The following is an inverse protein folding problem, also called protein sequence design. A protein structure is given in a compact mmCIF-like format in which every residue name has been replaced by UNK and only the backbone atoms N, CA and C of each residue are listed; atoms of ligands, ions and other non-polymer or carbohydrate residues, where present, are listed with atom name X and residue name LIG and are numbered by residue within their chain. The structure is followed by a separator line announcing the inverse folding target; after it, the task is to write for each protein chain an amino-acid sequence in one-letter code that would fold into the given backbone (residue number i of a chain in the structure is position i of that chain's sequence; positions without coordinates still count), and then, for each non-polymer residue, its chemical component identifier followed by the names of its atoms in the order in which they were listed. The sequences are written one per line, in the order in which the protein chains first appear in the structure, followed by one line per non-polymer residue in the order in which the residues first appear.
data_IF_986957636286
#
_entry.id   IF_986957636286
#
_cell.length_a   1.000
_cell.length_b   1.000
_cell.length_c   1.000
_cell.angle_alpha   90.00
_cell.angle_beta   90.00
_cell.angle_gamma   90.00
#
_symmetry.space_group_name_H-M   'P 1'
#
loop_
_entity.id
_entity.type
_entity.pdbx_description
1 polymer ?
#
# COMPACT_ATOMS: atom_id res chain seq x y z
N UNK A 1 48.69 -40.22 0.22
CA UNK A 1 49.67 -40.00 -1.00
C UNK A 1 48.89 -40.50 -1.90
N UNK A 2 48.56 -39.14 -2.96
CA UNK A 2 48.09 -38.89 -4.21
C UNK A 2 47.54 -37.66 -4.59
N UNK A 3 48.01 -36.74 -4.94
CA UNK A 3 47.68 -35.63 -5.31
C UNK A 3 46.98 -35.63 -6.90
N UNK A 4 45.79 -35.59 -7.54
CA UNK A 4 45.41 -34.93 -8.92
C UNK A 4 44.66 -33.41 -9.27
N UNK A 5 46.05 -33.26 -9.99
CA UNK A 5 45.39 -31.64 -10.51
C UNK A 5 44.99 -31.85 -11.83
N UNK A 6 44.18 -31.33 -12.11
CA UNK A 6 43.66 -31.29 -13.72
C UNK A 6 42.38 -29.95 -13.96
N UNK A 7 42.34 -28.98 -14.28
CA UNK A 7 42.97 -28.57 -15.57
C UNK A 7 41.85 -27.28 -16.05
N UNK A 8 42.57 -25.91 -16.08
CA UNK A 8 42.00 -25.16 -16.54
C UNK A 8 41.72 -24.96 -18.19
N UNK A 9 40.56 -24.39 -18.46
CA UNK A 9 40.33 -24.44 -19.71
C UNK A 9 39.89 -22.91 -19.88
N UNK A 10 40.72 -22.27 -20.41
CA UNK A 10 40.37 -20.92 -21.01
C UNK A 10 39.38 -20.99 -22.19
N UNK A 11 38.13 -20.25 -22.51
CA UNK A 11 37.98 -19.83 -23.59
C UNK A 11 37.85 -18.54 -23.59
N UNK A 12 38.93 -18.19 -24.93
CA UNK A 12 38.56 -17.02 -25.37
C UNK A 12 37.46 -16.63 -26.65
N UNK A 13 36.90 -15.81 -26.62
CA UNK A 13 35.56 -15.16 -27.37
C UNK A 13 36.13 -14.25 -28.16
N UNK A 14 36.80 -14.37 -29.60
CA UNK A 14 36.78 -13.03 -30.55
C UNK A 14 35.16 -12.62 -30.79
N UNK A 15 36.09 -11.14 -30.63
CA UNK A 15 34.81 -10.16 -31.09
C UNK A 15 35.23 -9.48 -32.23
N UNK A 16 34.27 -9.88 -32.90
CA UNK A 16 34.11 -9.69 -34.62
C UNK A 16 33.41 -8.29 -35.15
N UNK A 17 34.14 -6.83 -35.34
CA UNK A 17 33.26 -6.09 -35.51
C UNK A 17 32.77 -5.94 -36.70
N UNK A 18 31.93 -5.45 -37.52
CA UNK A 18 31.66 -5.33 -38.79
C UNK A 18 30.85 -3.77 -38.37
N UNK A 19 31.36 -2.56 -39.17
CA UNK A 19 31.32 -1.66 -39.62
C UNK A 19 30.21 -1.86 -40.75
N UNK A 20 29.52 -0.99 -41.64
CA UNK A 20 28.28 -0.66 -42.41
C UNK A 20 27.52 0.68 -42.01
N UNK A 21 28.14 1.50 -43.52
CA UNK A 21 27.95 2.59 -44.02
C UNK A 21 26.80 3.02 -43.93
N UNK A 22 26.88 4.48 -43.86
CA UNK A 22 25.57 5.37 -44.23
C UNK A 22 25.33 5.24 -45.74
N UNK A 23 24.11 5.38 -45.74
CA UNK A 23 23.67 6.13 -46.77
C UNK A 23 21.90 7.10 -46.50
N UNK A 24 22.24 8.15 -46.82
CA UNK A 24 21.33 8.85 -46.73
C UNK A 24 20.09 9.15 -48.22
N UNK A 25 19.07 9.35 -47.99
CA UNK A 25 18.31 10.36 -49.06
C UNK A 25 17.06 10.87 -48.47
N UNK A 26 17.02 11.82 -49.23
CA UNK A 26 16.00 12.95 -49.11
C UNK A 26 14.92 12.82 -49.22
N UNK A 27 13.73 13.66 -48.86
CA UNK A 27 12.36 13.93 -48.47
C UNK A 27 12.29 14.07 -50.11
N UNK A 28 10.38 14.01 -50.14
CA UNK A 28 9.86 15.00 -50.28
C UNK A 28 8.69 15.05 -49.83
N UNK A 29 8.15 16.24 -49.56
CA UNK A 29 6.49 17.20 -48.67
C UNK A 29 5.63 16.50 -49.83
N UNK A 30 4.44 15.51 -48.53
CA UNK A 30 3.33 15.90 -49.44
C UNK A 30 2.60 16.21 -47.74
N UNK A 31 1.57 17.66 -48.53
CA UNK A 31 0.75 18.26 -47.33
C UNK A 31 -0.46 17.07 -47.26
N UNK A 32 -0.79 17.23 -46.00
CA UNK A 32 -2.30 16.63 -45.55
C UNK A 32 -2.52 16.69 -44.60
N UNK A 33 -3.74 18.01 -43.91
CA UNK A 33 -3.82 18.38 -42.43
C UNK A 33 -4.52 17.13 -42.16
N UNK A 34 -4.46 17.01 -40.81
CA UNK A 34 -5.03 16.00 -39.83
C UNK A 34 -6.49 16.86 -39.37
N UNK A 35 -7.33 15.46 -39.03
CA UNK A 35 -8.54 15.63 -38.24
C UNK A 35 -8.09 15.13 -37.17
N UNK A 36 -8.21 16.57 -36.24
CA UNK A 36 -7.91 16.37 -34.77
C UNK A 36 -9.31 16.82 -33.79
N UNK A 37 -9.09 14.84 -33.14
CA UNK A 37 -10.12 14.54 -32.53
C UNK A 37 -8.57 14.52 -30.75
N UNK A 38 -8.65 15.78 -30.05
CA UNK A 38 -8.05 15.86 -28.58
C UNK A 38 -8.84 15.00 -27.98
N UNK A 39 -8.08 13.81 -27.67
CA UNK A 39 -8.46 12.53 -26.53
C UNK A 39 -7.72 13.53 -25.12
N UNK A 40 -8.51 14.81 -24.96
CA UNK A 40 -7.73 15.07 -23.37
C UNK A 40 -7.85 14.07 -22.41
N UNK A 41 -6.78 13.87 -22.22
CA UNK A 41 -6.21 12.88 -20.75
C UNK A 41 -5.78 14.05 -20.24
N UNK A 42 -7.14 14.81 -18.91
CA UNK A 42 -6.75 15.71 -18.11
C UNK A 42 -6.28 15.14 -17.25
N UNK A 43 -4.82 15.25 -17.37
CA UNK A 43 -3.51 15.52 -15.88
C UNK A 43 -3.84 16.39 -15.16
N UNK A 44 -4.58 16.08 -13.95
CA UNK A 44 -4.25 17.41 -12.83
C UNK A 44 -3.16 17.47 -12.35
N UNK A 45 -2.36 18.87 -12.48
CA UNK A 45 -1.30 18.72 -11.85
C UNK A 45 -1.47 18.76 -10.45
N UNK A 46 -0.67 18.28 -9.41
CA UNK A 46 -0.92 18.25 -8.13
C UNK A 46 -0.46 19.45 -7.40
N UNK A 47 -1.43 20.25 -6.87
CA UNK A 47 -1.44 21.64 -6.32
C UNK A 47 -1.24 21.30 -5.25
N UNK A 48 0.13 21.53 -4.86
CA UNK A 48 0.44 22.12 -3.50
C UNK A 48 0.00 23.03 -2.51
N UNK A 49 -1.36 22.77 -2.36
CA UNK A 49 -2.47 23.56 -1.14
C UNK A 49 -2.52 22.43 -0.76
N UNK A 50 -2.90 22.97 0.81
CA UNK A 50 -3.26 21.69 1.77
C UNK A 50 -4.81 21.85 1.66
N UNK A 51 -4.77 20.54 0.98
CA UNK A 51 -6.52 20.00 0.69
C UNK A 51 -6.92 20.28 2.57
N UNK A 52 -8.25 20.70 2.39
CA UNK A 52 -9.26 20.07 3.93
C UNK A 52 -9.33 19.12 3.58
N UNK A 53 -9.22 17.97 3.96
CA UNK A 53 -9.59 16.87 4.53
C UNK A 53 -10.64 16.56 5.34
N UNK A 54 -11.35 17.74 5.80
CA UNK A 54 -12.51 17.73 7.32
C UNK A 54 -14.10 17.39 5.84
N UNK A 55 -13.49 17.06 4.95
CA UNK A 55 -14.79 17.19 4.34
C UNK A 55 -14.88 15.74 3.19
N UNK A 56 -13.74 15.66 3.53
CA UNK A 56 -13.60 13.85 2.70
C UNK A 56 -13.98 12.73 3.78
N UNK A 57 -14.85 11.81 2.73
CA UNK A 57 -15.57 10.69 3.15
C UNK A 57 -15.18 9.37 2.57
N UNK A 58 -15.32 8.55 3.13
CA UNK A 58 -15.63 7.94 4.72
C UNK A 58 -14.81 8.18 5.33
N UNK A 59 -15.34 8.89 6.48
CA UNK A 59 -13.93 9.36 7.72
C UNK A 59 -14.37 8.47 8.93
N UNK A 60 -13.45 8.03 9.76
CA UNK A 60 -13.79 7.38 11.34
C UNK A 60 -13.16 8.60 12.59
N UNK A 61 -14.77 9.47 13.14
CA UNK A 61 -14.43 10.38 14.02
C UNK A 61 -14.32 9.91 15.71
N UNK A 62 -13.26 8.53 16.09
CA UNK A 62 -12.98 8.01 17.30
C UNK A 62 -12.63 7.11 16.68
N UNK A 63 -13.11 5.92 17.70
CA UNK A 63 -12.46 4.53 17.05
C UNK A 63 -13.57 3.35 17.09
N UNK A 64 -12.59 2.21 16.33
CA UNK A 64 -13.89 1.13 16.23
C UNK A 64 -12.61 0.19 16.55
N UNK A 65 -13.82 -0.93 16.79
CA UNK A 65 -13.02 -2.65 16.55
C UNK A 65 -13.75 -3.13 15.55
N UNK A 66 -12.97 -3.90 15.16
CA UNK A 66 -13.04 -4.99 13.84
C UNK A 66 -12.58 -6.42 14.64
N UNK A 67 -13.53 -6.89 14.23
CA UNK A 67 -12.98 -8.75 14.28
C UNK A 67 -12.92 -9.16 12.56
N UNK A 68 -12.18 -9.61 12.95
CA UNK A 68 -11.67 -10.43 11.21
C UNK A 68 -11.81 -11.76 11.69
N UNK A 69 -12.08 -12.67 10.89
CA UNK A 69 -11.80 -14.44 10.68
C UNK A 69 -11.14 -14.90 9.61
N UNK A 70 -9.85 -15.19 10.60
CA UNK A 70 -8.85 -15.77 9.68
C UNK A 70 -8.50 -17.39 9.80
N UNK A 71 -8.51 -18.13 9.29
CA UNK A 71 -8.74 -19.81 9.31
C UNK A 71 -9.39 -20.32 10.68
N UNK A 72 -10.72 -19.37 10.49
CA UNK A 72 -11.41 -20.03 11.45
C UNK A 72 -11.21 -19.31 12.36
N UNK A 73 -10.30 -18.71 13.04
CA UNK A 73 -10.56 -17.96 14.34
C UNK A 73 -10.05 -16.24 14.38
N UNK A 74 -11.03 -15.82 15.53
CA UNK A 74 -10.82 -14.54 15.83
C UNK A 74 -9.81 -13.60 15.87
N UNK A 75 -9.80 -12.44 15.51
CA UNK A 75 -8.73 -11.53 15.51
C UNK A 75 -9.08 -10.22 15.94
N UNK A 76 -8.92 -9.43 16.85
CA UNK A 76 -9.44 -8.72 17.23
C UNK A 76 -8.25 -7.30 16.70
N UNK A 77 -9.25 -6.03 16.44
CA UNK A 77 -8.40 -5.13 15.76
C UNK A 77 -8.74 -4.17 16.15
N UNK A 78 -8.17 -2.85 16.42
CA UNK A 78 -8.89 -1.52 17.60
C UNK A 78 -8.60 -0.89 16.08
N UNK A 79 -9.01 -0.13 15.69
CA UNK A 79 -8.78 1.07 14.25
C UNK A 79 -9.33 2.45 15.37
N UNK A 80 -7.85 3.32 14.98
CA UNK A 80 -8.04 4.51 15.38
C UNK A 80 -8.08 5.94 14.31
N UNK A 81 -9.19 6.48 14.67
CA UNK A 81 -9.62 7.32 13.65
C UNK A 81 -9.47 8.53 14.68
N UNK A 82 -8.60 8.82 15.39
CA UNK A 82 -8.31 9.83 16.00
C UNK A 82 -7.00 10.52 15.46
N UNK A 83 -6.41 9.27 15.15
CA UNK A 83 -4.64 9.60 14.65
C UNK A 83 -4.83 9.73 13.41
N UNK A 84 -5.70 8.64 12.46
CA UNK A 84 -5.74 8.39 10.64
C UNK A 84 -7.62 8.04 10.14
N UNK A 85 -8.17 8.94 10.41
CA UNK A 85 -9.30 9.46 10.59
C UNK A 85 -10.09 9.22 8.99
N UNK A 86 -9.07 9.82 8.32
CA UNK A 86 -9.85 9.15 6.56
C UNK A 86 -9.48 7.77 6.32
N UNK A 87 -8.13 7.60 6.73
CA UNK A 87 -7.28 5.95 6.46
C UNK A 87 -8.62 5.12 7.22
N UNK A 88 -8.51 4.98 8.30
CA UNK A 88 -9.40 4.40 9.32
C UNK A 88 -10.98 4.03 8.94
N UNK A 89 -11.73 5.34 8.10
CA UNK A 89 -12.66 5.60 7.78
C UNK A 89 -12.80 4.74 6.29
N UNK A 90 -11.78 4.67 5.60
CA UNK A 90 -11.49 3.52 4.67
C UNK A 90 -11.92 2.82 4.86
N UNK A 91 -10.76 2.03 5.76
CA UNK A 91 -10.80 0.65 5.78
C UNK A 91 -12.53 0.34 6.78
N UNK A 92 -12.83 1.27 8.44
CA UNK A 92 -14.07 0.81 8.49
C UNK A 92 -15.38 0.29 7.37
N UNK A 93 -15.46 1.63 6.40
CA UNK A 93 -16.48 1.34 5.02
C UNK A 93 -16.49 0.24 4.48
N UNK A 94 -14.86 -0.40 4.06
CA UNK A 94 -14.53 -1.56 3.62
C UNK A 94 -15.14 -2.64 3.92
N UNK A 95 -15.12 -2.84 5.27
CA UNK A 95 -15.28 -3.84 6.34
C UNK A 95 -16.52 -3.84 6.41
N UNK A 96 -17.62 -2.77 6.63
CA UNK A 96 -18.95 -2.99 6.52
C UNK A 96 -19.77 -3.45 5.07
N UNK A 97 -18.99 -3.09 4.01
CA UNK A 97 -19.26 -3.81 2.87
C UNK A 97 -19.27 -4.94 2.54
N UNK A 98 -18.22 -6.00 3.51
CA UNK A 98 -17.77 -6.72 3.18
C UNK A 98 -16.74 -7.26 2.42
N UNK A 99 -16.15 -6.22 1.80
CA UNK A 99 -15.51 -6.18 0.99
C UNK A 99 -14.31 -6.99 0.98
N UNK A 100 -13.62 -7.16 2.52
CA UNK A 100 -12.50 -7.99 2.51
C UNK A 100 -12.66 -9.36 2.92
N UNK A 101 -14.30 -9.94 2.66
CA UNK A 101 -14.73 -11.61 2.81
C UNK A 101 -13.71 -12.43 1.83
N UNK A 102 -13.00 -13.38 1.83
CA UNK A 102 -13.18 -14.18 1.09
C UNK A 102 -11.42 -13.67 0.38
N UNK A 103 -11.47 -12.28 0.63
CA UNK A 103 -9.73 -12.10 -0.39
C UNK A 103 -8.44 -12.96 0.43
N UNK A 104 -7.27 -13.05 -0.08
CA UNK A 104 -6.52 -13.41 0.35
C UNK A 104 -5.19 -12.89 1.28
N UNK A 105 -4.56 -13.06 1.79
CA UNK A 105 -3.25 -12.30 1.99
C UNK A 105 -1.76 -12.54 0.87
N UNK A 106 -1.61 -11.99 -0.15
CA UNK A 106 -1.00 -12.34 -1.38
C UNK A 106 0.41 -12.24 -1.58
N UNK A 107 0.79 -11.22 -0.51
CA UNK A 107 2.17 -11.38 0.39
C UNK A 107 2.33 -11.23 1.63
N UNK A 108 3.05 -12.32 1.76
CA UNK A 108 3.96 -12.85 3.54
C UNK A 108 5.04 -12.99 3.34
N UNK A 109 5.72 -12.37 4.83
CA UNK A 109 7.44 -12.23 4.54
C UNK A 109 7.52 -12.37 5.79
N UNK A 110 8.10 -13.99 5.89
CA UNK A 110 8.56 -14.02 7.13
C UNK A 110 9.94 -14.48 7.18
N UNK A 111 10.67 -14.62 6.34
CA UNK A 111 12.13 -14.70 6.24
C UNK A 111 12.88 -14.25 5.27
N UNK A 112 14.25 -13.50 5.69
CA UNK A 112 14.83 -14.12 6.65
C UNK A 112 14.85 -13.54 8.10
N UNK A 113 13.68 -12.33 7.96
CA UNK A 113 13.17 -11.66 9.46
C UNK A 113 11.63 -11.87 8.94
N UNK A 114 10.73 -11.77 10.29
CA UNK A 114 9.65 -11.96 10.49
C UNK A 114 9.21 -9.80 9.99
N UNK A 115 8.51 -9.88 9.25
CA UNK A 115 8.28 -8.17 7.96
C UNK A 115 6.62 -8.36 8.27
N UNK A 116 5.98 -8.95 7.37
CA UNK A 116 4.61 -8.25 6.99
C UNK A 116 3.54 -9.52 6.45
N UNK A 117 2.15 -9.04 6.84
CA UNK A 117 1.47 -10.30 6.34
C UNK A 117 0.28 -9.16 5.36
N UNK A 118 0.33 -8.69 4.01
CA UNK A 118 -0.40 -8.01 3.33
C UNK A 118 -1.23 -8.65 2.26
N UNK A 119 -2.89 -8.00 2.61
CA UNK A 119 -3.64 -8.35 1.91
C UNK A 119 -4.75 -7.37 1.25
N UNK A 120 -6.37 -7.74 1.40
CA UNK A 120 -7.00 -6.28 0.95
C UNK A 120 -7.31 -6.42 -0.52
N UNK A 121 -6.41 -7.03 -1.61
CA UNK A 121 -6.23 -6.87 -2.84
C UNK A 121 -7.39 -7.94 -3.49
N UNK A 122 -8.33 -7.11 -4.08
CA UNK A 122 -9.91 -8.37 -4.82
C UNK A 122 -9.23 -9.01 -6.09
N UNK A 123 -8.00 -8.68 -6.62
CA UNK A 123 -7.21 -9.53 -7.57
C UNK A 123 -6.05 -10.72 -7.29
N UNK A 124 -5.74 -10.30 -5.80
CA UNK A 124 -4.99 -11.15 -5.04
C UNK A 124 -3.66 -11.12 -5.98
N UNK A 125 -3.18 -10.50 -6.90
CA UNK A 125 -1.95 -10.05 -7.36
C UNK A 125 -1.04 -8.66 -6.61
N UNK A 126 -1.40 -8.41 -5.76
CA UNK A 126 -0.28 -6.44 -5.27
C UNK A 126 -0.61 -5.86 -6.01
N UNK A 127 -2.04 -5.44 -7.37
CA UNK A 127 -2.11 -4.46 -7.77
C UNK A 127 -3.02 -4.04 -8.06
N UNK A 128 -4.33 -4.73 -7.55
CA UNK A 128 -6.15 -4.06 -7.41
C UNK A 128 -5.91 -3.26 -6.35
N UNK A 129 -6.93 -2.40 -5.89
CA UNK A 129 -7.73 -2.05 -4.84
C UNK A 129 -9.36 -1.77 -5.00
N UNK A 130 -9.87 -0.81 -4.49
CA UNK A 130 -11.30 -1.34 -4.28
C UNK A 130 -11.56 -0.17 -5.74
N UNK A 131 -12.97 -0.29 -6.21
CA UNK A 131 -13.48 -0.12 -7.13
C UNK A 131 -14.81 0.08 -6.81
N UNK A 132 -15.40 1.24 -6.67
CA UNK A 132 -16.52 1.83 -6.42
C UNK A 132 -17.75 1.01 -7.11
N UNK A 133 -18.58 0.07 -6.64
CA UNK A 133 -19.54 -1.09 -7.65
C UNK A 133 -20.63 0.06 -7.97
N UNK A 134 -21.02 1.51 -7.95
CA UNK A 134 -22.32 2.48 -8.58
C UNK A 134 -21.42 3.12 -9.42
N UNK A 135 -20.19 4.02 -8.67
CA UNK A 135 -19.27 5.05 -9.62
C UNK A 135 -18.57 4.23 -10.26
N UNK A 136 -18.22 3.45 -10.35
CA UNK A 136 -16.97 2.81 -11.45
C UNK A 136 -15.77 3.15 -11.22
N UNK A 137 -15.69 4.21 -10.14
CA UNK A 137 -14.36 4.99 -9.65
C UNK A 137 -13.62 4.11 -9.00
N UNK A 138 -12.14 4.31 -8.93
CA UNK A 138 -11.20 3.64 -7.98
C UNK A 138 -11.69 4.71 -7.00
N UNK A 139 -11.16 4.05 -5.87
CA UNK A 139 -11.16 4.80 -4.29
C UNK A 139 -9.83 5.03 -3.80
N UNK A 140 -9.17 6.39 -3.95
CA UNK A 140 -7.80 6.26 -3.32
C UNK A 140 -7.57 6.95 -2.11
N UNK A 141 -7.04 6.76 -1.25
CA UNK A 141 -6.51 7.80 0.01
C UNK A 141 -5.28 8.34 -0.07
N UNK A 142 -4.67 9.62 0.82
CA UNK A 142 -3.98 9.99 0.37
C UNK A 142 -2.58 9.47 1.63
N UNK A 143 -1.39 9.36 1.46
CA UNK A 143 -0.94 9.43 3.12
C UNK A 143 -1.49 10.27 3.90
N UNK A 144 -1.63 9.22 5.10
CA UNK A 144 -2.42 10.33 6.62
C UNK A 144 -0.99 9.72 7.60
N UNK A 145 -0.42 10.56 8.18
CA UNK A 145 0.71 10.30 9.41
C UNK A 145 0.15 11.92 10.46
N UNK A 146 0.13 11.44 11.58
CA UNK A 146 -0.02 12.15 12.87
C UNK A 146 1.51 12.26 13.45
N UNK A 147 2.10 13.08 13.30
CA UNK A 147 2.85 13.55 14.44
C UNK A 147 2.30 13.45 16.22
N UNK A 148 2.87 12.86 16.77
CA UNK A 148 2.75 12.95 18.33
C UNK A 148 2.94 14.31 18.62
N UNK A 149 2.36 14.67 19.41
CA UNK A 149 2.13 15.79 20.11
C UNK A 149 1.05 17.24 19.16
N UNK A 150 0.83 16.43 17.78
CA UNK A 150 0.53 17.04 16.79
C UNK A 150 -1.32 16.66 16.67
N UNK A 151 -1.81 17.98 16.66
CA UNK A 151 -3.64 17.66 16.75
C UNK A 151 -4.15 17.05 15.04
N UNK A 152 -3.57 16.93 14.17
CA UNK A 152 -4.25 17.22 13.07
C UNK A 152 -2.73 16.52 12.20
N UNK A 153 -3.67 15.25 11.19
CA UNK A 153 -2.47 14.87 10.45
C UNK A 153 -1.91 15.68 9.39
N UNK A 154 -1.11 14.99 8.78
CA UNK A 154 -0.20 15.39 7.65
C UNK A 154 -0.75 14.77 6.40
N UNK A 155 -0.95 15.48 5.46
CA UNK A 155 -1.64 14.28 4.60
C UNK A 155 -1.01 14.53 3.06
N UNK A 156 -0.45 13.41 2.38
CA UNK A 156 -0.03 13.64 1.22
C UNK A 156 1.73 13.82 1.09
N UNK A 157 2.49 13.60 2.43
CA UNK A 157 3.64 13.91 2.17
C UNK A 157 4.54 12.72 2.99
N UNK A 158 5.23 12.39 2.49
CA UNK A 158 5.95 11.59 3.05
C UNK A 158 7.14 12.03 4.18
N UNK A 159 7.29 11.72 5.59
CA UNK A 159 8.48 12.35 6.68
C UNK A 159 9.16 11.49 6.87
N UNK A 160 8.93 10.59 6.90
CA UNK A 160 10.28 9.48 6.67
C UNK A 160 11.74 9.15 6.07
N UNK A 161 10.91 9.66 4.47
CA UNK A 161 12.52 10.01 3.61
C UNK A 161 12.74 11.54 3.78
N UNK A 162 12.19 12.55 4.59
CA UNK A 162 12.42 13.61 4.72
C UNK A 162 12.98 13.97 5.74
N UNK A 163 13.20 12.76 7.32
CA UNK A 163 14.40 12.62 7.96
C UNK A 163 15.51 12.55 8.16
N UNK A 164 15.99 13.59 7.71
CA UNK A 164 17.93 13.50 7.27
C UNK A 164 18.95 13.07 8.45
N UNK A 165 17.79 12.65 9.53
CA UNK A 165 18.94 12.37 11.15
C UNK A 165 18.00 11.52 11.66
N UNK A 166 16.68 11.22 12.33
CA UNK A 166 16.14 10.75 13.18
C UNK A 166 14.64 9.77 12.20
N UNK A 167 14.12 8.79 12.64
CA UNK A 167 12.86 8.39 12.69
C UNK A 167 12.02 8.99 12.89
N UNK A 168 11.21 9.71 12.27
CA UNK A 168 10.02 10.83 12.56
C UNK A 168 9.15 9.79 14.30
N UNK A 169 8.85 11.33 14.74
CA UNK A 169 8.23 10.58 16.27
C UNK A 169 6.58 10.40 15.35
N UNK A 170 5.80 9.32 15.53
CA UNK A 170 4.58 9.12 14.59
C UNK A 170 3.66 8.96 15.95
N UNK A 171 2.50 9.36 15.67
CA UNK A 171 1.89 8.98 17.22
C UNK A 171 1.36 7.76 17.26
N UNK A 172 1.39 6.69 15.89
CA UNK A 172 1.02 5.28 16.24
C UNK A 172 2.33 4.68 14.87
N UNK A 173 3.20 4.67 15.37
CA UNK A 173 4.57 3.32 14.76
C UNK A 173 4.05 2.30 14.74
N UNK A 174 5.10 1.75 13.78
CA UNK A 174 4.91 0.41 12.87
C UNK A 174 5.46 -0.63 13.95
N UNK A 175 4.99 -0.83 14.83
CA UNK A 175 5.13 -1.76 16.48
C UNK A 175 4.53 -3.02 15.69
N UNK A 176 5.02 -4.08 15.83
CA UNK A 176 4.20 -5.80 15.75
C UNK A 176 2.89 -5.45 15.98
N UNK A 177 2.28 -6.11 14.93
CA UNK A 177 0.45 -5.71 15.36
C UNK A 177 -0.04 -5.11 14.86
N UNK A 178 0.76 -3.28 14.49
CA UNK A 178 0.58 -2.75 13.56
C UNK A 178 -0.23 -2.83 12.49
N UNK A 179 -1.71 -2.45 12.39
CA UNK A 179 -1.94 -2.59 10.59
C UNK A 179 -1.83 -0.99 9.86
N UNK A 180 -1.26 -1.15 8.66
CA UNK A 180 -1.01 -0.30 8.16
C UNK A 180 -1.86 -0.18 6.82
N UNK A 181 -1.77 0.84 5.58
CA UNK A 181 -2.20 1.31 4.20
C UNK A 181 -0.86 0.60 3.48
N UNK A 182 -1.24 -0.28 2.64
CA UNK A 182 -0.22 -0.53 1.38
C UNK A 182 -0.33 0.47 0.86
N UNK A 183 0.29 1.26 -0.28
CA UNK A 183 0.76 1.62 -1.67
C UNK A 183 1.62 1.62 -2.40
N UNK A 184 1.85 1.81 -3.37
CA UNK A 184 2.62 2.43 -4.17
C UNK A 184 3.56 3.71 -4.10
N UNK A 185 4.60 3.50 -4.76
CA UNK A 185 5.23 4.58 -5.14
C UNK A 185 4.58 6.14 -4.84
N UNK A 186 3.99 6.23 -5.21
CA UNK A 186 2.57 7.54 -5.29
C UNK A 186 2.41 7.74 -3.76
N UNK A 187 2.28 8.96 -3.04
CA UNK A 187 1.76 8.80 -1.64
C UNK A 187 0.59 8.88 -1.77
N UNK A 188 -0.49 9.07 -2.40
CA UNK A 188 -1.84 9.40 -2.72
C UNK A 188 -2.56 8.22 -3.29
N UNK A 189 -1.94 7.20 -3.06
CA UNK A 189 -2.12 5.99 -4.09
C UNK A 189 -2.82 4.48 -2.85
N UNK A 190 -2.63 4.70 -2.22
CA UNK A 190 -3.27 3.48 -0.97
C UNK A 190 -4.47 3.50 -1.73
N UNK A 191 -5.58 2.09 -1.40
CA UNK A 191 -6.94 2.05 -1.57
C UNK A 191 -7.05 1.05 -0.41
N UNK A 192 -7.19 -0.35 -0.88
CA UNK A 192 -7.89 -1.54 0.07
C UNK A 192 -6.66 -2.09 0.38
N UNK A 193 -5.27 -2.47 0.21
CA UNK A 193 -4.74 -2.65 0.49
C UNK A 193 -4.19 -2.51 1.95
N UNK A 194 -4.07 -3.49 2.84
CA UNK A 194 -3.25 -2.94 4.19
C UNK A 194 -2.42 -4.51 4.47
N UNK A 195 -1.69 -3.90 5.44
CA UNK A 195 -0.58 -4.96 6.49
C UNK A 195 -0.53 -5.08 7.47
N UNK A 196 -0.78 -6.30 7.89
CA UNK A 196 -0.21 -6.77 9.45
C UNK A 196 1.58 -6.45 9.44
N UNK A 197 2.11 -5.80 11.00
CA UNK A 197 3.30 -6.02 11.25
C UNK A 197 3.45 -6.88 11.93
N UNK A 198 4.69 -8.03 11.42
CA UNK A 198 4.71 -8.88 12.27
C UNK A 198 5.55 -9.14 13.26
N UNK A 199 6.52 -7.48 13.20
CA UNK A 199 7.69 -7.64 14.14
C UNK A 199 7.82 -5.78 14.06
N UNK A 200 8.62 -5.09 15.00
CA UNK A 200 8.74 -3.65 15.17
C UNK A 200 9.61 -3.19 14.09
N UNK A 201 8.72 -2.69 12.73
CA UNK A 201 9.54 -2.28 11.30
C UNK A 201 9.17 -0.30 11.75
N UNK A 202 10.14 0.09 12.73
CA UNK A 202 9.51 1.43 12.82
C UNK A 202 10.57 2.52 11.64
N UNK A 203 11.25 1.65 10.68
CA UNK A 203 11.65 2.06 9.43
C UNK A 203 10.68 2.79 8.63
N UNK A 204 9.84 2.35 8.76
CA UNK A 204 8.68 2.85 7.98
C UNK A 204 7.65 3.99 8.24
N UNK A 205 8.05 4.06 9.65
CA UNK A 205 7.61 5.35 10.18
C UNK A 205 7.12 6.70 9.39
N UNK A 206 6.38 7.67 8.87
CA UNK A 206 6.16 8.62 8.72
C UNK A 206 6.08 8.49 6.92
N UNK A 207 6.27 7.13 6.47
CA UNK A 207 6.07 6.63 5.30
C UNK A 207 4.99 5.79 4.97
N UNK A 208 4.12 5.22 5.15
CA UNK A 208 3.12 4.56 5.64
C UNK A 208 2.33 4.73 6.50
N UNK A 209 0.69 4.64 6.53
CA UNK A 209 -0.52 5.10 7.50
C UNK A 209 -0.47 4.12 8.10
N UNK A 210 -0.41 3.75 9.29
CA UNK A 210 -0.74 3.13 10.68
C UNK A 210 -2.42 3.39 11.09
N UNK A 211 -3.24 2.53 11.03
CA UNK A 211 -4.41 3.08 11.35
C UNK A 211 -5.00 2.34 12.51
N UNK A 212 -4.41 1.58 13.06
CA UNK A 212 -4.68 0.54 14.16
C UNK A 212 -3.80 -1.01 14.83
N UNK A 213 -3.95 -1.31 15.96
CA UNK A 213 -3.42 -2.28 16.27
C UNK A 213 -4.33 -3.89 16.43
N UNK A 214 -3.65 -4.76 16.47
CA UNK A 214 -4.41 -6.01 16.66
C UNK A 214 -4.00 -6.18 18.20
N UNK A 215 -5.12 -6.28 18.93
CA UNK A 215 -5.61 -6.09 20.09
C UNK A 215 -5.80 -7.68 20.76
N UNK A 216 -5.72 -8.52 20.08
CA UNK A 216 -6.36 -9.97 20.29
C UNK A 216 -5.94 -10.78 18.79
N UNK A 217 -5.59 -11.78 19.32
CA UNK A 217 -5.04 -13.22 18.22
C UNK A 217 -3.74 -12.51 16.97
N UNK A 218 -3.48 -11.99 17.74
CA UNK A 218 -1.69 -12.14 17.26
C UNK A 218 -0.88 -13.62 17.22
N UNK A 219 -1.51 -14.37 17.92
CA UNK A 219 -0.59 -15.97 17.31
C UNK A 219 -1.39 -16.12 15.86
N UNK A 220 -2.82 -15.87 15.93
CA UNK A 220 -3.14 -15.98 14.36
C UNK A 220 -2.09 -15.71 13.86
N UNK A 221 -2.25 -14.27 13.29
CA UNK A 221 -1.39 -13.23 12.73
C UNK A 221 -0.46 -13.92 11.87
N UNK A 222 0.60 -14.79 12.87
CA UNK A 222 1.95 -15.26 12.91
C UNK A 222 1.65 -16.18 12.13
N UNK A 223 0.72 -16.88 12.32
CA UNK A 223 0.29 -18.31 11.04
C UNK A 223 -0.08 -17.98 9.82
N UNK A 224 -0.01 -16.75 9.31
CA UNK A 224 -0.57 -16.72 8.03
C UNK A 224 0.37 -16.69 7.40
N UNK A 225 -0.26 -17.81 5.94
CA UNK A 225 0.39 -17.85 4.92
C UNK A 225 -0.14 -17.29 3.47
N UNK A 226 0.95 -17.08 2.81
CA UNK A 226 0.33 -16.65 1.03
C UNK A 226 -0.51 -17.29 0.46
N UNK A 227 -1.60 -16.92 0.60
CA UNK A 227 -2.75 -17.81 0.02
C UNK A 227 -4.10 -18.03 0.74
N UNK A 228 -3.72 -17.58 2.28
CA UNK A 228 -4.54 -17.21 3.32
C UNK A 228 -5.54 -16.67 2.98
N UNK A 229 -6.77 -16.67 3.22
CA UNK A 229 -7.96 -16.27 3.42
C UNK A 229 -8.20 -15.30 4.48
N UNK A 230 -9.07 -14.45 4.33
CA UNK A 230 -9.96 -13.44 5.13
C UNK A 230 -11.51 -14.52 4.99
N UNK A 231 -11.28 -15.10 6.22
CA UNK A 231 -13.13 -15.64 6.15
C UNK A 231 -13.68 -14.47 6.07
N UNK A 232 -13.99 -13.34 7.08
CA UNK A 232 -14.67 -12.50 6.93
C UNK A 232 -14.26 -11.62 7.88
N UNK A 233 -14.81 -10.19 7.47
CA UNK A 233 -14.55 -9.62 8.67
C UNK A 233 -15.62 -8.21 8.94
N UNK A 234 -15.91 -7.77 10.34
CA UNK A 234 -16.67 -7.12 10.76
C UNK A 234 -16.96 -6.53 11.78
N UNK A 235 -17.28 -5.05 11.64
CA UNK A 235 -17.50 -4.16 12.44
C UNK A 235 -17.97 -4.35 14.07
N UNK A 236 -17.57 -4.34 14.90
CA UNK A 236 -18.37 -4.95 16.42
C UNK A 236 -18.46 -3.84 17.33
N UNK A 237 -17.93 -2.63 17.44
CA UNK A 237 -18.58 -1.22 17.95
C UNK A 237 -17.48 -0.24 17.50
N UNK A 238 -18.39 0.73 17.60
CA UNK A 238 -17.33 2.63 16.79
C UNK A 238 -18.46 2.11 15.54
N UNK A 239 -19.53 1.43 14.85
CA UNK A 239 -19.62 1.89 13.35
C UNK A 239 -20.45 3.74 13.45
N UNK A 240 -20.95 4.19 14.65
CA UNK A 240 -21.36 5.01 14.47
C UNK A 240 -20.49 5.98 14.50
N UNK A 241 -19.19 5.95 14.44
CA UNK A 241 -18.09 7.47 14.64
C UNK A 241 -17.98 7.21 12.75
N UNK A 242 -18.14 6.25 11.91
CA UNK A 242 -18.13 6.41 10.66
C UNK A 242 -19.06 6.99 9.94
N UNK A 243 -18.44 8.20 9.31
CA UNK A 243 -19.13 9.48 8.16
C UNK A 243 -19.07 8.87 6.82
N UNK A 244 -20.07 8.94 6.51
CA UNK A 244 -20.38 8.63 5.08
C UNK A 244 -20.25 9.04 4.03
#
# INVERSE_FOLDING_TARGET
MKIRKSGWLSVVCVFLITTTTLFGCSSPEANSTPDNSSITQTSQPASSGSVNMDNYKPRLDGTAVVEMIIKGKPVTIEIDGNAAPVTAGNFVDLVERGFYNGLTFHRVVTEPQPFVAQGGDPQGRGTGGFVDPETKQSRYVPLEILLKDEKEPIYGKSIGQQATSRTPIVALPHKRGAIAMARSTQLNSASSQFYFALSDITFLDGDYAVFGYVTKGMEVIDTIKQGDKIDSAKVVSGAENLKK
#
